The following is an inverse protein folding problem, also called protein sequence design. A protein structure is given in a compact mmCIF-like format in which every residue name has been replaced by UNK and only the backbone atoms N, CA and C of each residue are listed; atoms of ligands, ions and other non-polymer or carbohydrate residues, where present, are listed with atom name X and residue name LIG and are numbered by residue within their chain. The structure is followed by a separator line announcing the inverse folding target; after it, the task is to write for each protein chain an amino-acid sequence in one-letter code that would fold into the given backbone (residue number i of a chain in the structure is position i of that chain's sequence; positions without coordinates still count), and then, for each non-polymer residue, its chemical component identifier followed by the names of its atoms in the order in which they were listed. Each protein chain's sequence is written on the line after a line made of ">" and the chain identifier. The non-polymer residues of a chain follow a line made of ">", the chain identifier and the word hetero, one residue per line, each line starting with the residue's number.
data_IF_909842455014
#
_entry.id   IF_909842455014
#
_cell.length_a   1.000
_cell.length_b   1.000
_cell.length_c   1.000
_cell.angle_alpha   90.00
_cell.angle_beta   90.00
_cell.angle_gamma   90.00
#
_symmetry.space_group_name_H-M   'P 1'
#
loop_
_entity.id
_entity.type
_entity.pdbx_description
1 polymer ?
#
# COMPACT_ATOMS: atom_id res chain seq x y z
N UNK A 1 -3.78 56.77 15.23
CA UNK A 1 -4.21 56.65 17.02
C UNK A 1 -4.81 55.30 16.82
N UNK A 2 -6.19 54.89 15.59
CA UNK A 2 -6.82 54.26 15.52
C UNK A 2 -6.97 53.19 15.17
N UNK A 3 -5.79 52.72 14.42
CA UNK A 3 -5.14 51.13 14.47
C UNK A 3 -4.73 50.24 15.62
N UNK A 4 -3.57 51.41 16.69
CA UNK A 4 -3.71 50.66 17.74
C UNK A 4 -4.52 50.35 18.61
N UNK A 5 -5.67 50.94 18.58
CA UNK A 5 -7.32 50.28 19.23
C UNK A 5 -7.59 49.30 18.93
N UNK A 6 -7.64 49.15 17.69
CA UNK A 6 -7.90 47.57 16.75
C UNK A 6 -7.36 46.44 17.49
N UNK A 7 -5.66 46.36 17.79
CA UNK A 7 -5.02 45.46 17.61
C UNK A 7 -5.21 45.35 19.27
N UNK A 8 -5.20 46.09 20.39
CA UNK A 8 -5.18 46.18 21.46
C UNK A 8 -6.61 44.92 22.05
N UNK A 9 -7.82 45.90 21.51
CA UNK A 9 -9.24 45.34 21.74
C UNK A 9 -9.19 43.84 21.02
N UNK A 10 -8.45 43.13 20.16
CA UNK A 10 -8.27 42.29 19.48
C UNK A 10 -7.39 41.07 20.73
N UNK A 11 -6.30 41.48 21.11
CA UNK A 11 -5.26 40.99 22.04
C UNK A 11 -5.87 40.37 23.26
N UNK A 12 -6.83 41.65 23.38
CA UNK A 12 -7.84 41.64 25.03
C UNK A 12 -8.88 40.39 24.80
N UNK A 13 -9.62 40.22 23.61
CA UNK A 13 -10.30 39.20 23.54
C UNK A 13 -9.99 37.97 23.30
N UNK A 14 -8.21 37.75 22.88
CA UNK A 14 -7.73 36.41 22.66
C UNK A 14 -7.34 35.89 23.75
N UNK A 15 -6.82 37.02 24.62
CA UNK A 15 -6.29 36.72 26.46
C UNK A 15 -7.21 36.52 27.44
N UNK A 16 -8.71 37.01 27.27
CA UNK A 16 -9.72 36.58 27.59
C UNK A 16 -10.00 35.12 27.75
N UNK A 17 -10.28 34.52 26.73
CA UNK A 17 -9.76 32.73 25.91
C UNK A 17 -9.07 32.41 26.81
N UNK A 18 -7.76 32.75 27.01
CA UNK A 18 -6.86 31.77 27.55
C UNK A 18 -6.51 32.11 28.73
N UNK A 19 -7.75 32.69 29.73
CA UNK A 19 -7.64 32.49 30.98
C UNK A 19 -6.55 33.82 31.75
N UNK A 20 -5.62 34.23 30.67
CA UNK A 20 -4.44 35.73 30.90
C UNK A 20 -5.44 36.82 31.22
N UNK A 21 -6.57 36.86 31.09
CA UNK A 21 -7.02 38.16 31.22
C UNK A 21 -6.65 39.13 32.58
N UNK A 22 -6.37 38.83 33.42
CA UNK A 22 -5.98 39.49 34.62
C UNK A 22 -4.80 40.26 34.29
N UNK A 23 -3.07 39.45 34.01
CA UNK A 23 -2.45 39.94 33.61
C UNK A 23 -2.27 40.40 32.45
N UNK A 24 -3.06 40.63 31.40
CA UNK A 24 -2.93 41.81 30.23
C UNK A 24 -3.43 42.95 30.85
N UNK A 25 -4.36 43.22 31.98
CA UNK A 25 -4.86 44.25 32.44
C UNK A 25 -3.74 45.39 33.27
N UNK A 26 -3.11 44.38 34.31
CA UNK A 26 -2.05 44.85 35.27
C UNK A 26 -1.12 45.26 34.21
N UNK A 27 -0.24 44.39 33.61
CA UNK A 27 0.81 44.69 32.27
C UNK A 27 0.18 46.31 31.70
N UNK A 28 -1.22 46.60 31.25
CA UNK A 28 -1.86 47.52 30.58
C UNK A 28 -2.04 48.82 31.40
N UNK A 29 -2.32 48.66 32.90
CA UNK A 29 -2.04 49.26 34.28
C UNK A 29 -0.80 50.15 34.18
N UNK A 30 -0.03 49.41 34.61
CA UNK A 30 1.31 49.56 34.58
C UNK A 30 2.16 50.54 33.48
N UNK A 31 1.86 50.03 32.38
CA UNK A 31 2.19 51.25 31.10
C UNK A 31 1.82 52.78 30.90
N UNK A 32 0.68 52.49 31.52
CA UNK A 32 -0.25 53.94 31.51
C UNK A 32 0.30 54.60 32.95
N UNK A 33 0.52 54.13 34.25
CA UNK A 33 1.34 54.68 35.33
C UNK A 33 2.82 54.85 35.03
N UNK A 34 3.47 54.45 34.02
CA UNK A 34 5.00 54.64 33.69
C UNK A 34 4.94 55.58 32.48
N UNK A 35 4.09 55.80 32.05
CA UNK A 35 3.70 56.74 30.91
C UNK A 35 3.35 58.20 31.63
N UNK A 36 2.52 58.33 32.54
CA UNK A 36 2.16 59.47 33.54
C UNK A 36 3.01 59.82 34.26
N UNK A 37 4.10 59.14 35.07
CA UNK A 37 4.85 59.31 35.43
C UNK A 37 5.99 59.83 34.80
N UNK A 38 6.83 59.13 33.65
CA UNK A 38 7.31 60.08 32.77
C UNK A 38 6.70 61.59 32.02
N UNK A 39 5.96 61.59 31.70
CA UNK A 39 5.06 62.70 31.41
C UNK A 39 5.39 64.00 32.62
N UNK A 40 5.14 63.65 34.03
CA UNK A 40 4.85 64.22 34.82
C UNK A 40 6.50 65.04 35.28
N UNK A 41 7.69 63.54 35.54
CA UNK A 41 9.04 64.32 35.46
C UNK A 41 9.65 64.73 34.29
N UNK A 42 8.63 65.00 32.75
CA UNK A 42 9.32 65.79 31.58
C UNK A 42 8.59 67.18 31.81
N UNK A 43 7.54 67.44 32.43
CA UNK A 43 6.28 68.69 33.19
C UNK A 43 7.58 69.40 34.36
N UNK A 44 8.26 68.34 35.46
CA UNK A 44 9.00 68.84 36.44
C UNK A 44 10.49 69.60 35.66
N UNK A 45 10.82 68.93 35.16
CA UNK A 45 11.94 69.54 34.15
C UNK A 45 12.03 70.47 33.69
N UNK A 46 10.74 70.63 32.56
CA UNK A 46 10.67 71.81 32.26
C UNK A 46 10.18 72.97 33.06
N UNK A 47 9.69 72.77 33.70
CA UNK A 47 9.26 73.86 34.94
C UNK A 47 10.67 73.81 35.85
N UNK A 48 11.13 73.44 36.23
CA UNK A 48 12.34 73.54 36.59
C UNK A 48 13.43 74.44 35.78
N UNK A 49 13.73 74.11 34.39
CA UNK A 49 14.36 74.72 33.56
C UNK A 49 13.84 75.72 33.06
N UNK A 50 12.57 76.19 33.22
CA UNK A 50 11.78 77.18 33.31
C UNK A 50 12.17 78.62 34.53
N UNK A 51 12.07 77.97 35.72
CA UNK A 51 12.56 79.10 36.96
C UNK A 51 13.82 79.49 37.47
N UNK A 52 15.18 78.44 36.65
CA UNK A 52 16.64 79.14 37.01
C UNK A 52 16.70 79.54 34.80
N UNK A 53 16.63 80.93 35.33
CA UNK A 53 17.15 81.37 34.19
C UNK A 53 18.61 81.62 33.47
N UNK A 54 18.90 79.93 33.00
CA UNK A 54 20.50 79.66 32.88
C UNK A 54 20.37 79.10 31.45
N UNK A 55 20.77 80.04 30.46
CA UNK A 55 21.30 79.67 29.10
C UNK A 55 22.25 79.14 29.21
N UNK A 56 22.71 77.71 30.21
CA UNK A 56 23.86 77.06 29.48
C UNK A 56 23.37 75.98 31.09
N UNK A 57 23.12 74.43 30.58
CA UNK A 57 23.20 73.21 31.02
C UNK A 57 24.06 72.77 30.11
N UNK A 58 25.28 72.88 29.55
CA UNK A 58 26.25 71.93 28.53
C UNK A 58 26.93 70.92 29.83
N UNK A 59 26.78 69.67 30.12
CA UNK A 59 27.34 68.68 30.29
C UNK A 59 28.01 68.64 31.77
N UNK A 60 27.49 68.97 33.06
CA UNK A 60 27.99 69.22 34.21
C UNK A 60 27.44 67.95 35.64
N UNK A 61 28.56 67.59 36.26
CA UNK A 61 26.85 66.56 37.36
C UNK A 61 26.12 67.24 38.09
N UNK A 62 25.01 66.90 37.98
CA UNK A 62 23.95 67.59 38.71
C UNK A 62 24.36 67.64 40.11
N UNK A 63 23.62 68.74 40.97
CA UNK A 63 23.78 68.74 42.06
C UNK A 63 23.60 68.13 43.07
N UNK A 64 24.34 67.94 44.16
CA UNK A 64 24.35 66.59 45.20
C UNK A 64 23.38 65.59 45.59
N UNK A 65 22.03 66.88 46.33
CA UNK A 65 20.69 66.51 46.19
C UNK A 65 19.95 65.40 45.27
N UNK A 66 20.83 65.63 43.94
CA UNK A 66 19.67 64.63 42.59
C UNK A 66 20.63 63.37 42.17
N UNK A 67 21.70 63.33 42.95
CA UNK A 67 22.37 62.33 42.42
C UNK A 67 22.06 60.85 42.89
N UNK A 68 20.88 60.70 43.79
CA UNK A 68 20.46 59.51 44.52
C UNK A 68 19.93 59.37 43.24
N UNK A 69 19.05 60.14 42.86
CA UNK A 69 17.73 60.14 42.55
C UNK A 69 18.01 59.65 40.47
N UNK A 70 19.29 59.74 40.33
CA UNK A 70 19.46 59.72 38.95
C UNK A 70 20.13 58.47 39.07
N UNK A 71 20.85 57.43 40.22
CA UNK A 71 21.37 56.21 40.30
C UNK A 71 19.89 55.28 40.60
N UNK A 72 18.43 55.98 41.06
CA UNK A 72 17.44 55.34 40.73
C UNK A 72 16.92 54.82 39.47
N UNK A 73 17.00 56.16 38.50
CA UNK A 73 16.73 56.06 37.39
C UNK A 73 17.17 55.30 36.73
N UNK A 74 18.53 55.21 36.91
CA UNK A 74 19.21 54.18 36.26
C UNK A 74 19.24 52.54 36.23
N UNK A 75 19.25 52.53 37.42
CA UNK A 75 19.09 51.03 38.19
C UNK A 75 17.53 50.47 37.56
N UNK A 76 16.72 51.44 37.71
CA UNK A 76 15.22 51.06 37.19
C UNK A 76 15.02 50.89 35.59
N UNK A 77 15.69 51.82 34.73
CA UNK A 77 16.27 52.05 33.33
C UNK A 77 16.78 50.33 32.70
N UNK A 78 17.86 49.70 33.89
CA UNK A 78 18.69 48.59 34.00
C UNK A 78 17.86 47.38 33.90
N UNK A 79 16.59 47.73 34.74
CA UNK A 79 15.97 46.53 35.14
C UNK A 79 14.74 46.29 33.86
N UNK A 80 14.76 47.73 33.53
CA UNK A 80 13.34 47.26 32.74
C UNK A 80 14.32 47.31 31.00
N UNK A 81 15.34 47.45 30.94
CA UNK A 81 16.20 46.60 29.88
C UNK A 81 16.33 45.33 29.68
N UNK A 82 17.20 44.92 31.04
CA UNK A 82 16.68 43.40 31.07
C UNK A 82 15.35 42.45 31.20
N UNK A 83 14.61 42.58 31.59
CA UNK A 83 12.88 42.47 31.11
C UNK A 83 12.94 42.02 30.03
N UNK A 84 13.00 43.55 29.14
CA UNK A 84 12.92 43.48 27.94
C UNK A 84 13.98 42.27 26.95
N UNK A 85 14.59 42.50 27.42
CA UNK A 85 15.43 41.45 26.99
C UNK A 85 14.86 39.91 27.18
N UNK A 86 14.68 39.80 28.78
CA UNK A 86 13.86 38.86 28.56
C UNK A 86 12.93 37.87 28.09
N UNK A 87 12.19 39.14 27.84
CA UNK A 87 10.70 38.93 27.24
C UNK A 87 10.86 38.62 25.84
N UNK A 88 11.81 39.25 25.25
CA UNK A 88 12.52 39.29 23.58
C UNK A 88 12.85 37.80 23.45
N UNK A 89 13.47 37.46 24.17
CA UNK A 89 13.84 36.26 24.63
C UNK A 89 13.10 34.57 24.44
N UNK A 90 12.25 35.01 25.70
CA UNK A 90 11.03 34.10 25.99
C UNK A 90 9.98 34.07 24.45
N UNK A 91 9.66 35.36 23.98
CA UNK A 91 8.78 35.00 22.25
C UNK A 91 9.94 34.13 21.73
N UNK A 92 11.37 34.50 21.18
CA UNK A 92 11.82 34.04 20.32
C UNK A 92 11.53 32.24 20.46
N UNK A 93 11.82 31.99 21.82
CA UNK A 93 11.32 30.68 22.44
C UNK A 93 10.20 30.03 22.25
N UNK A 94 9.18 30.98 22.27
CA UNK A 94 7.41 30.28 21.90
C UNK A 94 7.44 30.17 20.38
N UNK A 95 7.99 31.16 19.78
CA UNK A 95 8.13 30.87 18.53
C UNK A 95 8.74 29.78 17.86
N UNK A 96 9.88 29.31 18.50
CA UNK A 96 10.54 27.90 17.61
C UNK A 96 9.76 26.96 18.24
N UNK A 97 9.68 26.79 19.20
CA UNK A 97 8.41 25.77 19.85
C UNK A 97 7.33 25.50 19.20
N UNK A 98 6.76 26.97 18.89
CA UNK A 98 5.27 26.97 17.91
C UNK A 98 5.40 26.40 16.95
N UNK A 99 6.73 26.87 15.98
CA UNK A 99 7.27 26.59 14.65
C UNK A 99 7.29 24.91 14.21
N UNK A 100 8.16 24.56 15.50
CA UNK A 100 8.37 22.73 15.67
C UNK A 100 7.40 22.26 15.65
N UNK A 101 6.76 22.02 16.76
CA UNK A 101 5.12 21.66 16.72
C UNK A 101 4.52 21.37 15.97
N UNK A 102 4.26 23.11 14.92
CA UNK A 102 3.55 23.17 14.07
C UNK A 102 4.38 21.81 12.67
N UNK A 103 5.90 22.19 12.77
CA UNK A 103 6.47 20.78 11.59
C UNK A 103 6.34 19.62 12.14
N UNK A 104 6.18 19.31 13.53
CA UNK A 104 5.87 17.95 13.71
C UNK A 104 4.37 17.12 13.60
N UNK A 105 3.29 18.40 13.83
CA UNK A 105 2.17 18.22 13.64
C UNK A 105 2.36 17.83 11.60
N UNK A 106 2.63 18.64 10.60
CA UNK A 106 2.26 18.51 9.23
C UNK A 106 2.68 16.96 8.64
N UNK A 107 4.13 17.00 9.68
CA UNK A 107 4.72 15.16 9.42
C UNK A 107 3.88 14.31 9.77
N UNK A 108 3.08 14.10 10.75
CA UNK A 108 2.52 13.44 11.01
C UNK A 108 1.25 13.68 10.55
N UNK A 109 0.67 14.66 9.69
CA UNK A 109 -0.55 14.64 8.82
C UNK A 109 -0.27 14.07 7.91
N UNK A 110 0.89 14.06 7.12
CA UNK A 110 1.83 13.50 6.34
C UNK A 110 1.55 11.88 5.88
N UNK A 111 1.56 11.34 6.92
CA UNK A 111 1.77 10.28 7.42
C UNK A 111 0.36 9.13 6.72
N UNK A 112 0.22 8.24 5.83
CA UNK A 112 -0.86 7.60 5.19
C UNK A 112 -1.09 6.21 6.51
N UNK A 113 -0.26 5.83 7.16
CA UNK A 113 -0.78 4.95 7.98
C UNK A 113 -1.36 5.77 8.75
N UNK A 114 -2.82 5.24 9.76
CA UNK A 114 -3.15 5.31 10.79
C UNK A 114 -2.15 5.41 12.03
N UNK A 115 -1.80 6.77 12.87
CA UNK A 115 -1.71 6.77 14.08
C UNK A 115 -2.08 7.72 15.10
N UNK A 116 -2.25 7.25 16.03
CA UNK A 116 -2.76 7.46 17.72
C UNK A 116 -1.82 7.73 18.67
N UNK A 117 -2.32 8.36 19.64
CA UNK A 117 -1.41 8.23 21.06
C UNK A 117 -2.90 8.78 21.79
N UNK A 118 -2.48 7.92 22.84
CA UNK A 118 -3.48 7.56 24.21
C UNK A 118 -3.16 7.66 25.09
N UNK A 119 -3.28 8.34 26.05
CA UNK A 119 -2.46 8.29 27.56
C UNK A 119 -3.85 7.50 28.47
N UNK A 120 -3.24 7.74 29.41
CA UNK A 120 -3.52 6.20 30.65
C UNK A 120 -4.53 6.69 31.10
N UNK A 121 -5.26 7.50 31.00
CA UNK A 121 -6.78 7.48 30.98
C UNK A 121 -7.76 7.32 30.08
N UNK A 122 -7.35 6.86 29.04
CA UNK A 122 -8.02 6.44 28.20
C UNK A 122 -8.47 7.51 27.05
N UNK A 123 -8.02 8.64 27.22
CA UNK A 123 -8.16 9.52 26.03
C UNK A 123 -6.68 10.20 25.32
N UNK A 124 -7.78 10.62 23.89
CA UNK A 124 -6.80 10.87 22.84
C UNK A 124 -6.05 11.82 22.97
N UNK A 125 -4.49 12.00 22.78
CA UNK A 125 -3.63 12.84 22.97
C UNK A 125 -3.61 13.11 21.32
N UNK A 126 -3.42 12.64 20.06
CA UNK A 126 -2.83 12.39 19.23
C UNK A 126 -3.79 11.44 18.32
N UNK A 127 -3.71 12.12 17.00
CA UNK A 127 -4.77 11.34 15.82
C UNK A 127 -4.24 11.81 14.55
N UNK A 128 -3.45 11.41 13.57
CA UNK A 128 -3.25 12.18 12.57
C UNK A 128 -4.77 11.57 11.10
N UNK A 129 -4.69 12.17 10.31
CA UNK A 129 -5.90 12.66 9.39
C UNK A 129 -6.55 10.99 9.16
N UNK A 130 -4.87 10.21 9.03
CA UNK A 130 -5.47 8.83 8.44
C UNK A 130 -6.05 7.78 9.44
N UNK A 131 -5.89 7.86 10.57
CA UNK A 131 -6.75 7.63 12.20
C UNK A 131 -8.36 8.14 12.07
N UNK A 132 -8.35 9.44 11.43
CA UNK A 132 -9.35 10.46 11.69
C UNK A 132 -10.33 9.82 10.95
N UNK A 133 -9.94 9.21 9.79
CA UNK A 133 -10.91 8.61 8.84
C UNK A 133 -11.32 7.24 8.94
N UNK A 134 -10.11 6.50 9.41
CA UNK A 134 -10.39 5.35 9.74
C UNK A 134 -11.34 4.65 10.97
N UNK A 135 -11.15 5.84 11.96
CA UNK A 135 -12.14 5.31 13.20
C UNK A 135 -13.07 6.43 13.51
N UNK A 136 -13.40 7.08 12.52
CA UNK A 136 -14.55 8.36 12.16
C UNK A 136 -14.39 9.39 13.52
N UNK A 137 -13.26 9.59 14.03
CA UNK A 137 -13.03 10.59 15.47
C UNK A 137 -12.84 11.78 15.14
N UNK A 138 -13.31 12.84 15.64
CA UNK A 138 -13.33 14.11 15.63
C UNK A 138 -12.12 14.81 16.72
N UNK A 139 -10.99 15.06 16.36
CA UNK A 139 -10.22 15.03 16.89
C UNK A 139 -10.26 16.68 18.51
N UNK A 140 -10.88 17.22 17.99
CA UNK A 140 -11.65 18.11 18.96
C UNK A 140 -12.41 17.86 19.84
N UNK A 141 -13.17 17.05 20.23
CA UNK A 141 -14.37 16.39 20.60
C UNK A 141 -13.25 15.11 21.89
N UNK A 142 -13.40 15.55 23.54
CA UNK A 142 -13.09 14.49 24.47
C UNK A 142 -13.46 12.93 24.41
N UNK A 143 -13.06 11.86 23.64
CA UNK A 143 -13.28 11.04 23.35
C UNK A 143 -12.23 9.74 23.80
N UNK A 144 -12.83 8.72 24.71
CA UNK A 144 -12.18 7.84 25.21
C UNK A 144 -11.61 6.69 24.04
N UNK A 145 -10.85 6.61 23.88
CA UNK A 145 -10.08 5.53 23.43
C UNK A 145 -10.99 4.22 23.00
N UNK A 146 -11.58 3.26 24.06
CA UNK A 146 -12.39 2.46 23.78
C UNK A 146 -13.98 2.49 23.50
N UNK A 147 -14.39 3.62 23.18
CA UNK A 147 -15.44 3.92 22.69
C UNK A 147 -15.36 4.22 21.27
N UNK A 148 -14.24 4.30 20.22
CA UNK A 148 -14.23 4.17 18.99
C UNK A 148 -13.02 3.25 18.06
N UNK A 149 -12.11 2.69 18.90
CA UNK A 149 -11.46 1.38 18.49
C UNK A 149 -12.23 0.24 17.72
N UNK A 150 -13.95 0.16 18.41
CA UNK A 150 -14.59 -0.54 17.95
C UNK A 150 -14.22 -2.46 17.78
N UNK A 151 -12.79 -2.62 18.26
CA UNK A 151 -12.49 -4.12 18.42
C UNK A 151 -11.96 -4.11 20.00
N UNK A 152 -12.33 -5.47 20.44
CA UNK A 152 -12.50 -5.52 21.81
C UNK A 152 -10.43 -5.57 21.61
N UNK A 153 -10.21 -6.67 21.44
CA UNK A 153 -8.87 -7.01 21.00
C UNK A 153 -7.76 -5.94 20.91
N UNK A 154 -8.15 -5.13 19.99
CA UNK A 154 -7.19 -4.28 19.85
C UNK A 154 -7.27 -3.18 21.27
N UNK A 155 -8.54 -3.20 22.19
CA UNK A 155 -9.08 -2.34 23.19
C UNK A 155 -7.43 -2.98 24.27
N UNK A 156 -8.17 -4.73 24.70
CA UNK A 156 -7.08 -5.10 25.33
C UNK A 156 -5.44 -5.08 24.81
N UNK A 157 -4.90 -4.92 23.65
CA UNK A 157 -3.61 -5.01 23.55
C UNK A 157 -3.19 -3.04 24.22
N UNK A 158 -3.95 -2.35 23.44
CA UNK A 158 -3.55 -1.20 24.37
C UNK A 158 -3.95 -1.24 25.55
N UNK A 159 -4.49 -1.45 26.34
CA UNK A 159 -4.53 -1.32 27.91
C UNK A 159 -3.24 -1.92 28.21
N UNK A 160 -3.20 -2.98 27.56
CA UNK A 160 -1.87 -3.97 28.30
C UNK A 160 -0.86 -3.45 28.41
N UNK A 161 -0.43 -2.55 27.25
CA UNK A 161 0.67 -1.78 26.71
C UNK A 161 1.22 -0.52 28.11
N UNK A 162 0.00 -0.31 28.41
CA UNK A 162 -0.03 0.96 29.75
C UNK A 162 0.49 0.19 31.26
N UNK A 163 0.90 -0.45 31.49
CA UNK A 163 1.94 -1.77 32.51
C UNK A 163 2.82 -2.29 32.00
N UNK A 164 3.41 -2.13 30.92
CA UNK A 164 4.82 -2.51 30.09
C UNK A 164 5.73 -1.30 30.11
N UNK A 165 7.05 -1.63 30.83
CA UNK A 165 8.19 -0.55 30.51
C UNK A 165 7.61 0.35 29.30
N UNK A 166 8.46 1.62 28.87
CA UNK A 166 9.02 2.50 27.91
C UNK A 166 9.57 2.21 27.20
N UNK A 167 9.35 2.44 25.74
CA UNK A 167 9.96 1.42 25.15
C UNK A 167 9.56 0.07 24.11
N UNK A 168 8.60 -0.75 25.17
CA UNK A 168 8.37 -2.17 24.64
C UNK A 168 7.10 -1.79 23.73
N UNK A 169 7.13 -2.70 22.65
CA UNK A 169 6.45 -2.62 21.36
C UNK A 169 5.99 -3.76 21.39
N UNK A 170 4.45 -4.21 21.17
CA UNK A 170 3.51 -5.31 20.63
C UNK A 170 2.75 -4.97 19.33
N UNK A 171 3.04 -6.41 18.28
CA UNK A 171 2.03 -6.05 16.92
C UNK A 171 1.64 -7.27 17.30
N UNK A 172 -0.02 -7.15 16.72
CA UNK A 172 -0.78 -7.87 15.94
C UNK A 172 -1.63 -7.33 14.93
N UNK A 173 -2.09 -8.83 14.52
CA UNK A 173 -2.95 -8.43 13.01
C UNK A 173 -4.07 -8.11 13.29
N UNK A 174 -5.36 -7.60 12.68
CA UNK A 174 -6.08 -7.59 12.73
C UNK A 174 -7.31 -7.12 11.60
N UNK A 175 -8.50 -7.34 11.65
CA UNK A 175 -9.33 -7.34 10.30
C UNK A 175 -10.26 -6.12 10.80
N UNK A 176 -10.27 -4.92 10.09
CA UNK A 176 -10.65 -3.53 10.56
C UNK A 176 -12.21 -3.08 9.00
N UNK A 177 -13.03 -2.52 9.71
CA UNK A 177 -13.56 -2.18 8.48
C UNK A 177 -13.37 -0.69 8.49
N UNK A 178 -12.50 -0.79 6.70
CA UNK A 178 -12.51 0.91 6.71
C UNK A 178 -13.23 1.89 6.08
N UNK A 179 -14.07 2.79 6.45
CA UNK A 179 -15.40 3.49 6.16
C UNK A 179 -15.24 3.21 4.05
N UNK A 180 -14.22 3.73 3.45
CA UNK A 180 -13.91 3.85 2.24
C UNK A 180 -13.86 2.55 1.13
N UNK A 181 -13.53 1.59 2.15
CA UNK A 181 -12.87 0.79 1.44
C UNK A 181 -13.31 -0.93 1.86
N UNK A 182 -14.15 -0.96 2.99
CA UNK A 182 -14.90 -2.24 3.71
C UNK A 182 -13.80 -3.02 4.42
N UNK A 183 -13.63 -3.88 4.65
CA UNK A 183 -12.44 -4.77 5.08
C UNK A 183 -11.48 -4.95 5.06
N UNK A 184 -10.64 -4.68 5.63
CA UNK A 184 -8.90 -5.12 5.61
C UNK A 184 -7.89 -4.98 6.45
N UNK A 185 -7.02 -6.09 6.85
CA UNK A 185 -6.22 -6.30 7.54
C UNK A 185 -5.33 -5.10 7.72
N UNK A 186 -5.12 -4.67 9.02
CA UNK A 186 -4.27 -3.95 9.56
C UNK A 186 -2.99 -4.39 11.12
N UNK A 187 -2.20 -4.36 10.67
CA UNK A 187 -0.77 -4.71 11.74
C UNK A 187 -1.10 -3.31 12.26
N UNK A 188 -1.67 -3.84 13.69
CA UNK A 188 -1.48 -2.96 14.80
C UNK A 188 0.07 -3.00 15.61
N UNK A 189 0.73 -1.58 15.91
CA UNK A 189 1.90 -1.89 17.01
C UNK A 189 2.04 -0.99 17.69
N UNK A 190 1.34 -1.37 19.14
CA UNK A 190 1.08 -0.45 20.16
C UNK A 190 2.69 -0.45 21.20
N UNK A 191 3.02 0.89 21.09
CA UNK A 191 4.48 1.16 21.69
C UNK A 191 3.55 2.02 23.45
N UNK A 192 4.37 1.53 24.26
CA UNK A 192 4.18 2.62 25.80
C UNK A 192 5.57 3.42 25.47
N UNK A 193 5.48 3.96 25.96
CA UNK A 193 6.17 5.43 26.04
C UNK A 193 6.63 6.33 26.96
N UNK A 194 7.39 7.02 27.61
CA UNK A 194 7.45 7.61 28.58
C UNK A 194 7.32 8.61 29.03
N UNK A 195 7.00 8.61 30.44
CA UNK A 195 6.21 10.27 30.82
C UNK A 195 7.66 10.88 30.73
N UNK A 196 8.87 10.97 30.94
CA UNK A 196 9.80 11.85 30.78
C UNK A 196 10.85 11.08 29.86
N UNK A 197 10.93 11.83 27.93
CA UNK A 197 11.57 11.36 27.07
C UNK A 197 13.16 11.14 27.03
N UNK A 198 13.67 11.97 27.76
CA UNK A 198 14.85 12.27 28.21
C UNK A 198 15.46 11.63 29.47
N UNK A 199 14.94 11.18 30.08
CA UNK A 199 15.15 10.27 31.50
C UNK A 199 15.07 8.47 30.99
N UNK A 200 16.64 8.02 31.11
CA UNK A 200 16.65 6.70 30.97
C UNK A 200 16.44 6.09 31.93
N UNK A 201 16.40 6.16 33.27
CA UNK A 201 15.68 5.38 34.32
C UNK A 201 13.66 5.63 34.64
N UNK A 202 13.41 6.66 33.31
CA UNK A 202 12.21 6.69 33.66
C UNK A 202 11.55 5.21 32.96
N UNK A 203 10.61 4.84 34.24
CA UNK A 203 10.11 3.41 34.46
C UNK A 203 8.57 3.51 34.33
N UNK A 204 7.87 4.90 34.29
CA UNK A 204 6.48 4.99 33.87
C UNK A 204 6.10 5.62 32.55
N UNK A 205 4.81 4.51 32.20
CA UNK A 205 3.86 5.12 30.87
C UNK A 205 3.55 5.95 30.77
N UNK A 206 3.85 7.00 30.11
CA UNK A 206 2.88 8.43 30.14
C UNK A 206 1.43 7.75 29.45
N UNK A 207 2.08 6.91 27.85
CA UNK A 207 0.83 7.29 27.01
C UNK A 207 1.59 6.33 26.29
N UNK A 208 0.50 5.54 25.26
CA UNK A 208 0.55 4.54 24.43
C UNK A 208 0.33 4.67 22.77
N UNK A 209 1.40 4.35 21.98
CA UNK A 209 0.92 4.97 20.69
C UNK A 209 0.37 3.85 19.64
N UNK A 210 -0.28 3.84 19.11
CA UNK A 210 -0.79 2.98 18.31
C UNK A 210 -0.65 3.47 16.65
N UNK A 211 0.06 2.47 16.32
CA UNK A 211 0.37 2.61 14.39
C UNK A 211 -0.04 1.70 13.77
N UNK A 212 -1.50 1.42 12.76
CA UNK A 212 -2.00 0.74 12.23
C UNK A 212 -1.36 0.94 10.53
N UNK A 213 -0.67 -0.43 10.33
CA UNK A 213 -0.34 -0.32 8.68
C UNK A 213 -1.34 -1.44 8.25
N UNK A 214 -1.30 -1.03 6.91
CA UNK A 214 -2.81 -1.80 5.95
C UNK A 214 -1.52 -2.87 5.41
N UNK A 215 -1.72 -4.08 5.80
CA UNK A 215 -1.46 -5.20 5.09
C UNK A 215 -1.91 -5.85 4.67
N UNK A 216 -2.95 -5.85 3.91
CA UNK A 216 -4.26 -6.49 2.99
C UNK A 216 -3.54 -6.86 1.90
N UNK A 217 -2.66 -6.52 1.30
CA UNK A 217 -2.09 -7.16 -0.05
C UNK A 217 -1.36 -8.18 0.41
N UNK A 218 -0.60 -8.05 1.42
CA UNK A 218 0.10 -9.35 2.14
C UNK A 218 -0.58 -10.55 2.28
N UNK A 219 -1.81 -9.88 2.95
CA UNK A 219 -2.50 -11.09 3.59
C UNK A 219 -3.45 -11.86 2.58
N UNK A 220 -3.60 -11.01 1.52
CA UNK A 220 -3.73 -11.88 0.33
C UNK A 220 -2.95 -12.60 -0.45
N UNK A 221 -1.33 -12.19 -0.38
CA UNK A 221 -0.56 -12.61 -1.25
C UNK A 221 -0.49 -14.16 -0.55
N UNK A 222 -0.46 -13.72 0.85
CA UNK A 222 -0.14 -15.04 1.81
C UNK A 222 -1.04 -16.10 1.43
N UNK A 223 -2.33 -15.73 1.49
CA UNK A 223 -3.48 -16.66 1.08
C UNK A 223 -3.53 -17.18 -0.23
N UNK A 224 -2.79 -16.26 -1.73
CA UNK A 224 -3.10 -17.32 -2.43
C UNK A 224 -1.92 -17.61 -2.55
N UNK A 225 -0.67 -17.72 -2.06
CA UNK A 225 0.28 -18.56 -1.63
C UNK A 225 -0.24 -19.94 -1.15
N UNK A 226 -0.34 -19.52 0.01
CA UNK A 226 -1.20 -20.98 0.45
C UNK A 226 -2.17 -21.75 0.20
N UNK A 227 -3.16 -21.27 -0.76
CA UNK A 227 -3.74 -22.10 -1.72
C UNK A 227 -3.16 -22.27 -2.91
N UNK A 228 -2.21 -21.88 -3.62
CA UNK A 228 -1.97 -22.32 -4.59
C UNK A 228 -0.85 -23.87 -3.84
N UNK A 229 0.05 -23.55 -2.80
CA UNK A 229 0.66 -25.11 -2.74
C UNK A 229 -0.56 -26.09 -2.09
N UNK A 230 -1.50 -25.60 -1.62
CA UNK A 230 -2.49 -26.85 -1.37
C UNK A 230 -3.02 -27.46 -2.47
N UNK A 231 -3.32 -26.67 -3.60
CA UNK A 231 -3.96 -26.60 -4.48
C UNK A 231 -2.90 -28.16 -5.27
N UNK A 232 -1.40 -26.91 -5.75
CA UNK A 232 -0.83 -28.15 -6.77
C UNK A 232 -0.49 -29.23 -5.88
N UNK A 233 -0.31 -29.62 -4.19
CA UNK A 233 0.06 -30.74 -3.26
C UNK A 233 -1.25 -31.93 -3.60
N UNK A 234 -2.22 -31.25 -3.82
CA UNK A 234 -3.89 -32.23 -4.39
C UNK A 234 -4.11 -32.72 -5.84
N UNK A 235 -3.23 -32.11 -6.73
CA UNK A 235 -2.77 -31.94 -7.72
C UNK A 235 -1.83 -33.23 -8.21
N UNK A 236 -0.63 -32.95 -7.56
CA UNK A 236 0.23 -34.06 -7.76
C UNK A 236 -0.43 -35.60 -6.85
N UNK A 237 -1.00 -35.39 -5.75
CA UNK A 237 -1.39 -36.93 -5.27
C UNK A 237 -2.44 -37.45 -5.93
N UNK A 238 -3.15 -37.22 -6.51
CA UNK A 238 -4.15 -37.92 -7.35
C UNK A 238 -3.62 -38.77 -8.87
N UNK A 239 -2.38 -38.23 -9.67
CA UNK A 239 -1.60 -38.84 -10.27
C UNK A 239 -1.21 -39.93 -9.87
N UNK A 240 -0.21 -39.30 -8.89
CA UNK A 240 0.81 -40.20 -8.11
C UNK A 240 0.03 -41.55 -7.02
N UNK A 241 -1.06 -41.46 -6.82
CA UNK A 241 -2.06 -42.77 -6.10
C UNK A 241 -2.64 -43.45 -7.47
N UNK A 242 -2.71 -43.00 -8.45
CA UNK A 242 -3.38 -43.59 -9.71
C UNK A 242 -1.71 -44.75 -10.32
N UNK A 243 -0.60 -44.02 -10.54
CA UNK A 243 0.56 -44.79 -10.22
C UNK A 243 0.55 -45.54 -9.37
N UNK A 244 0.46 -45.79 -8.29
CA UNK A 244 0.36 -46.63 -7.02
C UNK A 244 -0.29 -47.66 -6.99
N UNK A 245 -1.66 -47.19 -7.53
CA UNK A 245 -2.64 -48.55 -7.65
C UNK A 245 -2.58 -49.68 -8.48
N UNK A 246 -1.80 -49.03 -9.96
CA UNK A 246 -1.76 -49.95 -11.02
C UNK A 246 -0.83 -50.58 -10.74
N UNK A 247 0.50 -49.91 -9.77
CA UNK A 247 1.82 -50.72 -9.90
C UNK A 247 1.30 -51.80 -8.66
N UNK A 248 0.87 -51.85 -8.00
CA UNK A 248 0.34 -52.41 -6.68
C UNK A 248 -0.21 -53.83 -7.72
N UNK A 249 -1.65 -53.82 -8.58
CA UNK A 249 -1.83 -54.42 -9.46
C UNK A 249 -1.52 -55.09 -10.47
N UNK A 250 -0.14 -54.58 -10.63
CA UNK A 250 0.72 -55.33 -11.70
C UNK A 250 1.66 -56.06 -10.70
N UNK A 251 1.76 -55.88 -9.35
CA UNK A 251 2.79 -56.14 -8.62
C UNK A 251 2.19 -57.90 -7.72
N UNK A 252 1.04 -57.47 -7.12
CA UNK A 252 0.07 -58.76 -7.03
C UNK A 252 -0.02 -59.77 -7.85
N UNK A 253 0.06 -59.47 -9.40
CA UNK A 253 0.01 -60.63 -10.67
C UNK A 253 -1.45 -60.63 -10.62
N UNK A 254 -2.24 -59.82 -10.14
CA UNK A 254 -3.62 -60.31 -10.88
C UNK A 254 -4.49 -59.80 -12.19
N UNK A 255 -2.74 -59.68 -13.00
CA UNK A 255 -2.67 -59.25 -14.88
C UNK A 255 -2.20 -61.04 -15.35
N UNK A 256 -3.17 -61.88 -15.35
CA UNK A 256 -3.00 -62.92 -16.28
C UNK A 256 -2.46 -62.88 -17.74
N UNK A 257 -2.98 -61.41 -18.55
CA UNK A 257 -3.30 -61.35 -19.90
C UNK A 257 -2.43 -60.18 -20.48
N UNK A 258 -1.77 -60.22 -21.35
CA UNK A 258 -0.13 -59.33 -21.46
C UNK A 258 -0.88 -58.10 -22.32
N UNK A 259 -2.34 -58.34 -22.74
CA UNK A 259 -3.24 -57.03 -22.85
C UNK A 259 -3.46 -56.21 -22.17
N UNK A 260 -4.17 -56.31 -20.91
CA UNK A 260 -4.35 -55.84 -19.36
C UNK A 260 -3.09 -55.53 -19.29
N UNK A 261 -2.09 -56.29 -19.14
CA UNK A 261 -0.47 -55.65 -18.39
C UNK A 261 -0.11 -54.28 -19.37
N UNK A 262 0.12 -54.48 -20.86
CA UNK A 262 0.40 -53.37 -21.46
C UNK A 262 -0.98 -52.17 -21.13
N UNK A 263 -2.12 -51.98 -21.42
CA UNK A 263 -2.69 -51.09 -20.48
C UNK A 263 -3.07 -50.58 -19.48
N UNK A 264 -2.12 -51.22 -18.15
CA UNK A 264 -1.52 -50.37 -17.14
C UNK A 264 -0.63 -49.97 -17.39
N UNK A 265 0.74 -50.12 -17.80
CA UNK A 265 1.30 -49.83 -18.47
C UNK A 265 1.38 -48.27 -18.71
N UNK A 266 0.60 -48.40 -19.99
CA UNK A 266 -0.02 -46.93 -20.57
C UNK A 266 -0.49 -46.07 -20.00
N UNK A 267 -1.11 -46.65 -18.67
CA UNK A 267 -2.10 -45.36 -17.66
C UNK A 267 -0.99 -44.99 -17.07
N UNK A 268 -0.04 -45.96 -16.26
CA UNK A 268 1.60 -45.63 -15.53
C UNK A 268 1.73 -44.73 -16.04
N UNK A 269 2.21 -44.75 -17.18
CA UNK A 269 2.84 -43.54 -18.24
C UNK A 269 2.09 -42.52 -18.91
N UNK A 270 1.08 -42.44 -18.92
CA UNK A 270 0.18 -41.37 -19.34
C UNK A 270 0.05 -40.66 -17.78
N UNK A 271 -0.33 -41.36 -16.65
CA UNK A 271 0.30 -40.29 -15.51
C UNK A 271 1.40 -39.26 -14.83
N UNK A 272 2.35 -39.90 -15.33
CA UNK A 272 3.98 -39.53 -15.23
C UNK A 272 3.85 -38.78 -16.20
N UNK A 273 4.15 -38.48 -17.51
CA UNK A 273 3.88 -37.43 -18.23
C UNK A 273 2.70 -36.17 -17.59
N UNK A 274 1.75 -36.51 -17.43
CA UNK A 274 0.43 -36.00 -16.67
C UNK A 274 1.93 -34.88 -15.20
N UNK A 275 1.86 -36.00 -14.58
CA UNK A 275 2.82 -35.25 -13.39
C UNK A 275 3.78 -34.39 -13.83
N UNK A 276 4.73 -34.69 -14.70
CA UNK A 276 5.75 -33.77 -15.34
C UNK A 276 5.39 -32.34 -15.89
N UNK A 277 4.29 -32.40 -16.52
CA UNK A 277 3.87 -31.13 -17.21
C UNK A 277 3.48 -30.72 -15.73
N UNK A 278 2.79 -31.09 -14.92
CA UNK A 278 2.24 -30.69 -13.97
C UNK A 278 3.85 -29.68 -13.42
N UNK A 279 4.51 -30.20 -12.98
CA UNK A 279 6.10 -30.08 -11.96
C UNK A 279 6.63 -28.95 -12.71
N UNK A 280 6.38 -29.25 -14.80
CA UNK A 280 7.18 -28.22 -15.67
C UNK A 280 6.42 -26.78 -15.58
N UNK A 281 5.28 -26.53 -15.69
CA UNK A 281 4.08 -25.48 -15.38
C UNK A 281 4.48 -24.80 -13.88
N UNK A 282 4.84 -25.56 -13.06
CA UNK A 282 4.66 -25.23 -11.37
C UNK A 282 6.13 -24.08 -11.17
N UNK A 283 6.74 -24.80 -12.11
CA UNK A 283 8.50 -24.47 -11.96
C UNK A 283 8.34 -22.84 -12.91
N UNK A 284 7.75 -23.39 -14.33
CA UNK A 284 7.84 -22.30 -15.00
C UNK A 284 7.21 -20.63 -14.10
N UNK A 285 5.70 -20.79 -13.45
CA UNK A 285 5.20 -20.36 -12.58
C UNK A 285 6.01 -19.26 -11.78
N UNK A 286 6.37 -20.46 -11.04
CA UNK A 286 7.31 -20.03 -9.94
C UNK A 286 8.88 -19.13 -9.86
N UNK A 287 9.03 -19.99 -11.28
CA UNK A 287 10.60 -18.98 -11.64
C UNK A 287 10.18 -17.14 -12.32
N UNK A 288 8.83 -17.22 -12.73
CA UNK A 288 8.29 -15.87 -13.30
C UNK A 288 7.82 -15.43 -12.57
N UNK A 289 7.38 -15.51 -11.30
CA UNK A 289 6.94 -14.91 -10.48
C UNK A 289 8.01 -13.96 -9.63
N UNK A 290 8.55 -14.96 -9.27
CA UNK A 290 10.20 -14.43 -8.47
C UNK A 290 11.29 -13.88 -9.31
N UNK A 291 10.67 -13.41 -10.72
CA UNK A 291 11.45 -12.37 -11.53
C UNK A 291 13.01 -13.40 -11.97
N UNK A 292 12.89 -14.36 -11.28
CA UNK A 292 14.90 -15.11 -11.37
C UNK A 292 15.03 -15.70 -12.91
N UNK A 293 13.63 -15.75 -14.08
CA UNK A 293 13.65 -16.11 -15.35
C UNK A 293 14.43 -14.95 -15.92
N UNK A 294 16.05 -15.04 -16.61
CA UNK A 294 16.22 -14.17 -17.93
C UNK A 294 15.75 -14.23 -18.38
N UNK A 295 14.51 -13.24 -18.84
CA UNK A 295 13.90 -12.82 -20.02
C UNK A 295 14.82 -12.52 -21.21
N UNK A 296 15.00 -13.50 -22.52
CA UNK A 296 15.87 -12.80 -23.33
C UNK A 296 15.10 -12.50 -24.38
N UNK A 297 14.71 -11.21 -24.71
CA UNK A 297 13.76 -10.52 -25.54
C UNK A 297 14.47 -10.26 -26.64
N UNK A 298 14.41 -11.00 -28.12
CA UNK A 298 14.81 -10.21 -29.26
C UNK A 298 13.60 -9.91 -30.53
N UNK A 299 13.93 -9.51 -31.38
CA UNK A 299 12.86 -9.18 -32.54
C UNK A 299 12.57 -10.80 -32.97
N UNK A 300 11.34 -10.98 -33.29
CA UNK A 300 11.29 -12.13 -33.71
C UNK A 300 9.91 -11.91 -34.69
N UNK A 301 9.60 -12.91 -35.63
CA UNK A 301 8.24 -13.39 -36.17
C UNK A 301 7.55 -14.01 -35.27
N UNK A 302 6.10 -12.84 -35.54
CA UNK A 302 5.01 -13.69 -34.58
C UNK A 302 4.59 -14.72 -35.05
N UNK A 303 4.15 -14.67 -36.71
CA UNK A 303 3.91 -15.79 -37.29
C UNK A 303 4.82 -17.16 -37.43
N UNK A 304 5.98 -16.89 -37.19
CA UNK A 304 6.83 -17.95 -37.21
C UNK A 304 6.71 -18.85 -35.80
N UNK A 305 6.51 -18.01 -34.54
CA UNK A 305 6.16 -18.50 -33.68
C UNK A 305 4.77 -19.59 -33.56
N UNK A 306 3.88 -18.67 -34.49
CA UNK A 306 2.28 -19.20 -34.33
C UNK A 306 2.42 -20.29 -35.22
N UNK A 307 3.19 -20.48 -36.59
CA UNK A 307 3.17 -21.36 -37.23
C UNK A 307 4.05 -23.13 -36.31
N UNK A 308 4.93 -22.56 -35.65
CA UNK A 308 5.89 -23.92 -34.64
C UNK A 308 4.22 -24.69 -33.97
N UNK A 309 4.13 -23.49 -33.07
CA UNK A 309 2.85 -23.65 -31.81
C UNK A 309 1.93 -24.74 -32.87
N UNK A 310 1.39 -24.39 -34.19
CA UNK A 310 0.23 -25.24 -35.33
C UNK A 310 0.88 -26.47 -34.99
N UNK A 311 2.34 -26.40 -35.54
CA UNK A 311 2.95 -27.79 -35.81
C UNK A 311 3.01 -28.92 -34.51
N UNK A 312 2.97 -28.01 -33.28
CA UNK A 312 3.55 -29.08 -32.49
C UNK A 312 1.71 -29.61 -31.74
N UNK A 313 1.25 -28.74 -32.15
CA UNK A 313 -0.76 -28.98 -31.22
C UNK A 313 -1.14 -29.95 -32.59
N UNK A 314 -0.99 -30.03 -33.34
CA UNK A 314 -1.49 -30.48 -35.01
C UNK A 314 -1.95 -32.04 -34.77
N UNK A 315 -0.96 -33.14 -33.76
CA UNK A 315 -1.38 -34.84 -33.70
C UNK A 315 -2.42 -34.36 -32.60
N UNK A 316 -2.30 -33.61 -31.70
CA UNK A 316 -3.43 -33.72 -30.76
C UNK A 316 -4.83 -33.27 -31.29
N UNK A 317 -4.66 -33.02 -32.15
CA UNK A 317 -5.96 -32.18 -32.95
C UNK A 317 -6.37 -33.43 -33.22
N UNK A 318 -5.43 -34.03 -34.62
CA UNK A 318 -5.72 -34.85 -35.13
C UNK A 318 -6.73 -36.06 -34.41
N UNK A 319 -5.79 -36.55 -33.38
CA UNK A 319 -5.91 -37.82 -33.40
C UNK A 319 -7.39 -37.75 -32.14
N UNK A 320 -7.70 -36.42 -32.51
CA UNK A 320 -9.09 -36.84 -31.50
C UNK A 320 -9.93 -35.53 -32.39
N UNK A 321 -10.27 -36.00 -33.96
CA UNK A 321 -10.66 -35.48 -34.77
C UNK A 321 -11.26 -34.09 -34.90
N UNK A 322 -10.28 -33.45 -34.50
CA UNK A 322 -10.64 -31.80 -35.11
C UNK A 322 -10.13 -31.22 -35.55
N UNK A 323 -10.71 -30.43 -36.55
CA UNK A 323 -10.22 -29.48 -37.61
C UNK A 323 -9.36 -27.92 -37.01
N UNK A 324 -7.78 -28.13 -37.44
CA UNK A 324 -7.01 -27.08 -36.74
C UNK A 324 -6.76 -26.49 -38.02
N UNK A 325 -7.47 -25.11 -38.15
CA UNK A 325 -7.12 -24.30 -39.43
C UNK A 325 -5.68 -22.91 -38.75
N UNK A 326 -4.87 -22.74 -40.04
CA UNK A 326 -3.69 -21.49 -39.85
C UNK A 326 -4.42 -20.53 -40.37
N UNK A 327 -4.58 -19.32 -39.96
CA UNK A 327 -5.00 -18.32 -41.48
C UNK A 327 -4.42 -16.83 -40.63
N UNK A 328 -2.74 -17.03 -40.54
CA UNK A 328 -1.95 -16.05 -40.67
C UNK A 328 -1.82 -14.80 -41.11
N UNK A 329 -1.59 -13.72 -41.01
CA UNK A 329 -1.39 -12.17 -41.47
C UNK A 329 -0.41 -12.53 -42.79
N UNK A 330 -0.57 -12.19 -44.16
CA UNK A 330 0.75 -12.48 -44.87
C UNK A 330 1.81 -11.21 -44.78
N UNK A 331 1.82 -10.19 -43.77
CA UNK A 331 2.01 -9.47 -43.55
C UNK A 331 3.49 -10.09 -42.83
N UNK A 332 4.58 -9.25 -42.36
CA UNK A 332 5.69 -9.63 -41.15
C UNK A 332 4.89 -9.06 -39.98
N UNK A 333 5.02 -9.46 -38.63
CA UNK A 333 4.61 -8.65 -37.57
C UNK A 333 5.50 -9.00 -36.61
N UNK A 334 6.39 -8.15 -36.71
CA UNK A 334 7.55 -8.17 -35.64
C UNK A 334 7.37 -7.75 -34.15
N UNK A 335 7.44 -8.82 -33.31
CA UNK A 335 7.30 -8.62 -31.64
C UNK A 335 8.81 -8.66 -31.18
N UNK A 336 9.17 -8.20 -30.17
CA UNK A 336 10.18 -8.03 -29.03
C UNK A 336 9.77 -9.32 -27.97
N UNK A 337 10.06 -10.16 -28.10
CA UNK A 337 9.71 -11.62 -27.30
C UNK A 337 10.65 -12.43 -26.87
N UNK A 338 10.74 -13.11 -26.08
CA UNK A 338 11.12 -14.46 -26.00
C UNK A 338 10.34 -15.60 -26.51
N UNK A 339 11.56 -15.85 -27.57
CA UNK A 339 10.53 -16.95 -28.56
C UNK A 339 10.09 -17.98 -28.09
N UNK A 340 10.96 -18.51 -26.81
CA UNK A 340 9.97 -20.18 -26.44
C UNK A 340 9.44 -19.75 -25.26
N UNK A 341 9.09 -18.68 -24.32
CA UNK A 341 8.07 -18.40 -23.59
C UNK A 341 6.57 -18.07 -24.22
N UNK A 342 7.08 -17.14 -25.39
CA UNK A 342 5.98 -16.46 -26.59
C UNK A 342 5.29 -18.36 -27.17
N UNK A 343 6.18 -19.05 -27.64
CA UNK A 343 5.73 -20.41 -27.79
C UNK A 343 4.54 -21.14 -27.01
N UNK A 344 5.65 -21.26 -26.10
CA UNK A 344 4.52 -21.75 -24.81
C UNK A 344 3.08 -21.51 -24.30
N UNK A 345 3.24 -20.44 -24.18
CA UNK A 345 1.83 -19.28 -24.51
C UNK A 345 0.71 -19.60 -25.41
N UNK A 346 1.08 -19.72 -26.55
CA UNK A 346 0.06 -20.05 -27.99
C UNK A 346 0.12 -21.66 -28.04
N UNK A 347 1.13 -22.54 -27.62
CA UNK A 347 1.12 -23.51 -27.29
C UNK A 347 -0.64 -23.98 -26.22
N UNK A 348 -0.37 -23.65 -25.15
CA UNK A 348 -0.94 -23.46 -24.18
C UNK A 348 -2.62 -23.01 -24.39
N UNK A 349 -2.41 -22.21 -25.50
CA UNK A 349 -4.17 -21.45 -25.95
C UNK A 349 -4.64 -22.57 -26.39
N UNK A 350 -4.01 -23.12 -27.74
CA UNK A 350 -4.00 -23.74 -28.86
C UNK A 350 -4.57 -25.07 -27.75
N UNK A 351 -3.61 -25.77 -27.31
CA UNK A 351 -3.79 -27.24 -26.47
C UNK A 351 -5.11 -27.10 -25.94
N UNK A 352 -5.49 -25.89 -25.26
CA UNK A 352 -6.96 -26.09 -24.40
C UNK A 352 -7.83 -25.74 -25.47
N UNK A 353 -7.71 -25.13 -26.59
CA UNK A 353 -9.07 -25.53 -27.77
C UNK A 353 -9.43 -26.75 -28.02
N UNK A 354 -8.41 -27.20 -28.46
CA UNK A 354 -8.27 -28.81 -28.54
C UNK A 354 -8.77 -29.54 -27.65
N UNK A 355 -8.53 -29.55 -26.44
CA UNK A 355 -9.15 -29.95 -24.81
C UNK A 355 -10.86 -29.94 -24.74
N UNK A 356 -11.17 -28.96 -25.12
CA UNK A 356 -12.55 -28.21 -24.96
C UNK A 356 -13.32 -28.57 -26.50
N UNK A 357 -12.83 -28.47 -27.28
CA UNK A 357 -13.53 -28.64 -28.83
C UNK A 357 -13.89 -30.49 -28.77
N UNK A 358 -15.58 -30.08 -28.77
CA UNK A 358 -15.75 -31.67 -29.69
C UNK A 358 -15.13 -32.60 -30.48
N UNK A 359 -15.05 -33.61 -30.71
CA UNK A 359 -14.69 -34.70 -32.04
C UNK A 359 -15.94 -33.87 -33.11
N UNK A 360 -15.20 -33.60 -34.59
CA UNK A 360 -15.61 -32.87 -35.26
C UNK A 360 -16.02 -31.45 -35.73
N UNK A 361 -15.40 -30.95 -34.32
CA UNK A 361 -15.32 -29.17 -34.14
C UNK A 361 -14.23 -28.64 -34.75
N UNK A 362 -13.93 -27.07 -34.92
CA UNK A 362 -12.93 -26.44 -35.76
C UNK A 362 -12.46 -25.69 -34.33
N UNK A 363 -11.24 -25.50 -35.03
CA UNK A 363 -10.19 -24.44 -34.39
C UNK A 363 -9.52 -23.67 -35.72
N UNK A 364 -9.48 -22.13 -35.25
CA UNK A 364 -8.63 -21.62 -35.95
C UNK A 364 -7.34 -20.56 -35.02
N UNK A 365 -6.46 -20.72 -35.72
CA UNK A 365 -5.43 -19.81 -35.16
C UNK A 365 -5.23 -18.34 -36.00
N UNK A 366 -5.20 -17.43 -35.60
CA UNK A 366 -5.41 -16.30 -36.64
C UNK A 366 -4.14 -15.33 -36.07
N UNK A 367 -3.62 -14.24 -36.88
CA UNK A 367 -2.88 -13.17 -36.42
C UNK A 367 -3.03 -12.32 -37.30
N UNK A 368 -2.84 -11.24 -37.04
CA UNK A 368 -3.44 -10.05 -37.20
C UNK A 368 -2.22 -8.96 -36.98
N UNK A 369 -2.28 -7.30 -37.67
CA UNK A 369 -1.64 -6.37 -36.88
C UNK A 369 -2.48 -5.55 -36.99
N UNK A 370 -3.35 -4.39 -36.26
CA UNK A 370 -3.90 -3.80 -35.37
C UNK A 370 -3.16 -2.54 -34.69
N UNK A 371 -3.16 -1.24 -35.43
CA UNK A 371 -2.34 -0.14 -35.20
C UNK A 371 -0.78 -0.34 -34.64
N UNK A 372 -0.50 -0.35 -33.56
CA UNK A 372 0.47 -0.26 -33.35
C UNK A 372 0.70 -1.99 -32.56
N UNK A 373 0.12 -2.62 -32.47
CA UNK A 373 -0.08 -4.17 -32.17
C UNK A 373 -0.21 -4.94 -32.65
N UNK A 374 0.54 -6.24 -32.84
CA UNK A 374 0.48 -7.53 -33.00
C UNK A 374 -0.25 -8.32 -32.20
N UNK A 375 -1.77 -8.79 -32.72
CA UNK A 375 -2.58 -9.94 -32.55
C UNK A 375 -2.23 -11.22 -33.35
N UNK A 376 -2.91 -12.50 -32.22
CA UNK A 376 -3.24 -13.84 -32.38
C UNK A 376 -3.95 -13.91 -31.81
N UNK A 377 -4.78 -15.12 -32.22
CA UNK A 377 -6.68 -15.28 -31.78
C UNK A 377 -6.07 -17.23 -32.11
N UNK A 378 -6.95 -17.41 -31.21
CA UNK A 378 -7.35 -18.91 -30.96
C UNK A 378 -8.77 -18.93 -30.48
N UNK A 379 -9.54 -19.56 -32.07
CA UNK A 379 -11.17 -19.37 -31.76
C UNK A 379 -11.72 -20.88 -31.79
N UNK A 380 -11.90 -21.55 -30.90
CA UNK A 380 -12.85 -22.79 -30.85
C UNK A 380 -14.14 -22.84 -30.82
N UNK A 381 -14.66 -23.68 -31.40
CA UNK A 381 -16.34 -24.71 -31.89
C UNK A 381 -16.70 -25.16 -30.24
N UNK A 382 -15.94 -24.76 -29.61
CA UNK A 382 -16.14 -25.90 -27.76
C UNK A 382 -17.25 -25.87 -27.25
N UNK A 383 -17.04 -25.65 -25.97
CA UNK A 383 -18.12 -25.96 -25.17
C UNK A 383 -18.46 -24.95 -24.75
N UNK A 384 -17.90 -23.63 -24.64
CA UNK A 384 -17.84 -22.28 -24.52
C UNK A 384 -17.52 -22.15 -23.01
N UNK A 385 -17.72 -21.00 -22.15
CA UNK A 385 -18.02 -20.36 -20.81
C UNK A 385 -19.21 -19.21 -20.35
N UNK A 386 -19.38 -19.16 -19.50
CA UNK A 386 -20.37 -19.02 -18.79
C UNK A 386 -19.10 -17.48 -18.93
N UNK A 387 -20.60 -16.27 -18.52
CA UNK A 387 -19.51 -14.76 -18.14
C UNK A 387 -18.50 -15.12 -16.97
N UNK A 388 -19.52 -15.76 -15.43
CA UNK A 388 -18.41 -15.47 -14.34
C UNK A 388 -16.90 -16.69 -14.64
N UNK A 389 -17.05 -17.60 -15.63
CA UNK A 389 -15.99 -18.33 -15.95
C UNK A 389 -15.17 -17.79 -16.65
N UNK A 390 -15.38 -16.87 -17.51
CA UNK A 390 -14.61 -16.01 -18.22
C UNK A 390 -13.76 -15.15 -17.40
N UNK A 391 -14.22 -14.41 -16.53
CA UNK A 391 -13.68 -13.85 -15.33
C UNK A 391 -12.49 -14.63 -14.68
N UNK A 392 -12.96 -15.76 -14.30
CA UNK A 392 -12.01 -16.82 -13.51
C UNK A 392 -11.03 -17.80 -14.20
N UNK A 393 -11.17 -17.87 -15.29
CA UNK A 393 -9.85 -19.11 -16.52
C UNK A 393 -9.10 -18.79 -15.80
N UNK A 394 -8.27 -17.10 -15.88
CA UNK A 394 -6.99 -17.02 -15.57
C UNK A 394 -6.87 -17.03 -14.56
N UNK A 395 -7.17 -17.65 -13.36
CA UNK A 395 -6.86 -18.33 -11.93
C UNK A 395 -6.25 -19.71 -11.70
N UNK A 396 -5.51 -19.57 -10.93
CA UNK A 396 -4.42 -20.88 -10.65
C UNK A 396 -5.33 -21.91 -10.49
N UNK A 397 -5.05 -23.01 -11.17
CA UNK A 397 -6.17 -23.82 -10.71
C UNK A 397 -7.66 -24.49 -10.56
N UNK A 398 -8.06 -23.02 -11.44
CA UNK A 398 -9.54 -23.08 -11.72
C UNK A 398 -9.90 -24.01 -13.35
N UNK A 399 -10.65 -24.57 -12.95
CA UNK A 399 -11.73 -25.17 -13.70
C UNK A 399 -12.83 -25.26 -13.66
N UNK A 400 -14.04 -25.34 -14.88
CA UNK A 400 -15.02 -25.02 -15.22
C UNK A 400 -15.42 -26.39 -14.76
N UNK A 401 -16.50 -26.94 -13.32
CA UNK A 401 -16.64 -27.87 -12.97
C UNK A 401 -17.45 -29.05 -13.54
N UNK A 402 -18.63 -28.41 -14.60
CA UNK A 402 -19.16 -29.23 -15.58
C UNK A 402 -18.41 -29.92 -16.62
N UNK A 403 -17.36 -29.38 -16.94
CA UNK A 403 -16.11 -29.61 -17.75
C UNK A 403 -15.04 -30.75 -17.40
N UNK A 404 -14.78 -30.80 -16.20
CA UNK A 404 -13.79 -31.65 -15.24
C UNK A 404 -14.08 -33.49 -15.74
N UNK A 405 -14.57 -33.53 -16.63
CA UNK A 405 -14.61 -34.88 -16.99
C UNK A 405 -14.64 -34.91 -18.23
N UNK A 406 -14.18 -33.57 -19.34
CA UNK A 406 -14.27 -33.95 -20.80
C UNK A 406 -12.80 -33.89 -21.44
N UNK A 407 -11.48 -33.15 -20.32
CA UNK A 407 -10.24 -33.44 -20.49
C UNK A 407 -9.64 -33.33 -18.89
N UNK A 408 -8.53 -34.24 -18.86
CA UNK A 408 -7.55 -33.82 -17.71
C UNK A 408 -6.81 -32.52 -18.05
N UNK A 409 -6.41 -31.72 -16.92
CA UNK A 409 -6.01 -30.69 -17.09
C UNK A 409 -5.37 -30.07 -15.64
N UNK A 410 -4.50 -29.11 -15.64
CA UNK A 410 -3.71 -28.98 -14.17
C UNK A 410 -4.28 -27.40 -13.64
N UNK A 411 -5.14 -26.44 -14.50
CA UNK A 411 -5.88 -25.32 -14.47
C UNK A 411 -4.36 -24.07 -14.15
N UNK A 412 -3.12 -24.93 -14.79
CA UNK A 412 -2.47 -23.65 -15.06
C UNK A 412 -2.14 -23.11 -16.36
N UNK A 413 -2.23 -23.75 -17.47
CA UNK A 413 -1.99 -23.11 -18.83
C UNK A 413 -2.64 -22.04 -19.58
N UNK A 414 -4.05 -21.98 -18.51
CA UNK A 414 -3.73 -19.89 -19.33
C UNK A 414 -3.50 -19.26 -17.68
N UNK A 415 -3.57 -19.82 -16.76
CA UNK A 415 -2.51 -18.37 -15.89
C UNK A 415 -1.23 -18.15 -16.56
N UNK A 416 -0.68 -19.45 -16.67
CA UNK A 416 0.75 -19.15 -17.64
C UNK A 416 0.96 -18.03 -19.17
N UNK A 417 -0.09 -18.69 -19.53
CA UNK A 417 0.03 -17.81 -20.82
C UNK A 417 -0.54 -16.53 -20.29
N UNK A 418 -1.67 -16.02 -19.47
CA UNK A 418 -1.53 -14.63 -19.51
C UNK A 418 -0.47 -14.07 -18.77
N UNK A 419 0.34 -14.89 -17.53
CA UNK A 419 1.43 -13.65 -17.70
C UNK A 419 2.66 -14.10 -18.71
N UNK A 420 2.97 -14.84 -19.24
CA UNK A 420 3.40 -14.36 -20.44
C UNK A 420 3.60 -13.72 -21.37
N UNK A 421 2.05 -13.42 -21.63
CA UNK A 421 1.81 -12.02 -22.30
C UNK A 421 1.85 -11.09 -21.79
N UNK A 422 1.45 -10.81 -20.58
CA UNK A 422 1.10 -9.57 -19.96
C UNK A 422 2.54 -8.85 -18.99
N UNK A 423 2.56 -10.20 -18.00
CA UNK A 423 3.77 -9.17 -17.30
C UNK A 423 5.11 -9.98 -17.83
N UNK A 424 5.73 -10.67 -18.92
CA UNK A 424 6.88 -10.43 -19.69
C UNK A 424 6.48 -9.96 -20.78
N UNK A 425 5.92 -10.17 -21.77
CA UNK A 425 5.64 -9.32 -22.68
C UNK A 425 4.96 -7.50 -23.02
N UNK A 426 4.30 -7.14 -21.98
CA UNK A 426 3.42 -6.39 -21.63
C UNK A 426 2.49 -6.03 -22.90
N UNK A 427 2.34 -7.18 -22.85
CA UNK A 427 0.59 -7.55 -23.99
C UNK A 427 -0.62 -7.41 -22.68
N UNK A 428 -1.73 -7.85 -23.82
CA UNK A 428 -3.05 -8.21 -22.81
C UNK A 428 -3.58 -9.54 -23.65
N UNK A 429 -4.18 -10.52 -22.62
CA UNK A 429 -4.86 -11.91 -23.22
C UNK A 429 -6.07 -11.51 -22.58
N UNK A 430 -6.90 -11.26 -23.63
CA UNK A 430 -8.51 -11.63 -23.32
C UNK A 430 -9.00 -12.85 -23.85
N UNK A 431 -10.25 -13.37 -23.16
CA UNK A 431 -11.65 -14.12 -23.41
C UNK A 431 -12.49 -13.91 -24.18
N UNK A 432 -13.45 -13.86 -25.05
CA UNK A 432 -14.48 -13.80 -25.14
C UNK A 432 -15.24 -15.68 -25.62
N UNK A 433 -16.16 -15.54 -25.23
CA UNK A 433 -17.09 -17.31 -25.45
C UNK A 433 -18.71 -17.26 -25.00
N UNK A 434 -19.33 -17.93 -25.38
CA UNK A 434 -20.82 -18.36 -25.44
C UNK A 434 -20.71 -19.68 -25.15
N UNK A 435 -21.84 -20.12 -23.80
CA UNK A 435 -21.37 -21.06 -23.84
C UNK A 435 -22.27 -21.79 -24.30
N UNK A 436 -21.48 -22.94 -24.88
CA UNK A 436 -22.25 -23.71 -26.25
C UNK A 436 -21.81 -23.18 -27.64
N UNK A 437 -21.55 -21.94 -27.88
CA UNK A 437 -20.93 -21.83 -28.47
C UNK A 437 -19.59 -21.99 -29.38
N UNK A 438 -18.33 -21.91 -28.30
CA UNK A 438 -17.00 -22.22 -28.11
C UNK A 438 -16.44 -20.54 -27.88
N UNK A 439 -15.01 -20.48 -27.66
CA UNK A 439 -14.38 -19.11 -27.47
C UNK A 439 -13.51 -18.87 -28.00
N UNK A 440 -12.99 -17.64 -27.82
CA UNK A 440 -12.32 -16.38 -28.57
C UNK A 440 -11.05 -16.39 -27.68
N UNK A 441 -9.82 -16.85 -27.33
CA UNK A 441 -8.97 -16.15 -26.87
C UNK A 441 -8.01 -15.10 -27.38
N UNK A 442 -7.92 -14.19 -27.41
CA UNK A 442 -6.82 -13.17 -28.31
C UNK A 442 -5.98 -12.81 -26.99
N UNK A 443 -4.53 -12.83 -27.53
CA UNK A 443 -3.26 -11.88 -26.83
C UNK A 443 -3.16 -11.03 -28.24
N UNK A 444 -2.71 -9.73 -27.24
CA UNK A 444 -2.46 -8.70 -27.93
C UNK A 444 -0.98 -7.91 -27.71
N UNK A 445 0.07 -7.66 -28.28
CA UNK A 445 1.32 -7.68 -27.85
C UNK A 445 1.85 -6.37 -28.65
N UNK A 446 2.80 -5.25 -28.20
CA UNK A 446 3.43 -4.31 -28.75
C UNK A 446 4.17 -4.61 -29.66
N UNK A 447 4.33 -4.29 -30.96
CA UNK A 447 4.81 -4.10 -32.32
C UNK A 447 6.28 -3.84 -32.15
N UNK A 448 7.51 -4.54 -31.97
CA UNK A 448 8.81 -4.30 -32.78
C UNK A 448 8.50 -3.14 -33.32
N UNK A 449 9.21 -2.00 -33.16
CA UNK A 449 9.33 -0.74 -34.44
C UNK A 449 10.82 -1.39 -35.15
N UNK A 450 10.85 -1.03 -36.53
CA UNK A 450 11.65 -1.80 -36.94
C UNK A 450 12.92 -0.50 -36.66
N UNK A 451 14.09 -0.77 -35.96
CA UNK A 451 14.80 0.48 -35.77
C UNK A 451 15.22 0.55 -37.46
N UNK A 452 14.95 1.98 -37.78
CA UNK A 452 15.12 2.70 -39.47
C UNK A 452 16.45 2.75 -39.36
#
# INVERSE_FOLDING_TARGET
>A
MSALHGTLIAAFTLGAALGAGPLCLLLYRRTQQDRALHAALERLAREAAATSGATHLAAGPYPAPLQPLQQLLAEQAQKLAEAEHARAALEIRCRRHSDQSARVARILASLPDPLLAIDRYDQLLLCNPSAQRLFQVDPNQDQHASKFLGDARLNALVAEMYWRPPGVSRSEDFELTHPDHGRRWYRATVTALPSRPNDPECRETMCVSLHLRDITQLKVGQRQHAEFVSAASHEMKTPLAGIKAYVELLADGDTQDEATREQFLGIINAQTERLERLIENLLNLARIEAGVIRVSKHPQSLNEILQEAHRVVQPSAQAKPVTLELQLSPLYLPVLADRDLLLQAAINLLSNAVKYTPAGGKIWLRSRLEGDRVEFEVEDTGVGLSPEDCERVFEKFYRVEKNRHMAGGTGLGLPLARHIVQDVHGGTLSVISTLGQGSTFRASLPAAHRPG
#
